data_IF_311854597559
#
_entry.id   IF_311854597559
#
_cell.length_a   1.000
_cell.length_b   1.000
_cell.length_c   1.000
_cell.angle_alpha   90.00
_cell.angle_beta   90.00
_cell.angle_gamma   90.00
#
_symmetry.space_group_name_H-M   'P 1'
#
loop_
_entity.id
_entity.type
_entity.pdbx_description
1 polymer ?
#
# COMPACT_ATOMS: atom_id res chain seq x y z
N UNK A 1 22.41 -1.00 -1.52
CA UNK A 1 21.80 -1.46 -2.37
C UNK A 1 20.47 -1.56 -2.46
N UNK A 2 19.35 -0.98 -3.77
CA UNK A 2 17.90 -1.23 -3.66
C UNK A 2 17.37 -2.37 -3.23
N UNK A 3 17.74 -3.77 -3.35
CA UNK A 3 17.69 -4.72 -3.00
C UNK A 3 17.99 -5.68 -1.53
N UNK A 4 18.83 -4.95 -0.85
CA UNK A 4 18.86 -4.98 0.63
C UNK A 4 18.09 -4.35 1.26
N UNK A 5 17.55 -3.33 0.93
CA UNK A 5 15.94 -2.57 1.07
C UNK A 5 14.79 -3.13 1.30
N UNK A 6 14.37 -3.95 -0.27
CA UNK A 6 13.45 -4.96 0.04
C UNK A 6 14.28 -6.02 -1.27
N UNK A 7 13.81 -7.22 -0.47
CA UNK A 7 14.33 -8.47 -1.40
C UNK A 7 13.35 -8.33 -2.88
N UNK A 8 12.21 -7.87 -2.79
CA UNK A 8 11.36 -8.32 -4.09
C UNK A 8 11.58 -7.30 -5.25
N UNK A 9 12.40 -6.33 -5.23
CA UNK A 9 13.11 -5.75 -5.78
C UNK A 9 11.94 -4.28 -6.04
N UNK A 10 10.79 -4.00 -5.11
CA UNK A 10 9.58 -3.19 -5.40
C UNK A 10 9.70 -2.03 -4.68
N UNK A 11 9.36 -0.96 -5.08
CA UNK A 11 8.99 0.52 -4.42
C UNK A 11 7.64 -0.02 -3.57
N UNK A 12 7.34 0.73 -2.57
CA UNK A 12 7.60 1.55 -1.80
C UNK A 12 8.84 0.38 -0.73
N UNK A 13 9.79 1.53 -0.21
CA UNK A 13 10.32 1.22 0.74
C UNK A 13 11.16 2.84 1.53
N UNK A 14 11.22 2.64 2.96
CA UNK A 14 11.65 3.64 3.92
C UNK A 14 12.89 2.88 4.59
N UNK A 15 13.57 4.15 5.18
CA UNK A 15 14.57 4.46 5.70
C UNK A 15 14.48 5.02 6.96
N UNK A 16 13.78 5.00 7.96
CA UNK A 16 13.48 5.81 8.95
C UNK A 16 14.43 5.83 10.24
N UNK A 17 15.76 6.18 9.95
CA UNK A 17 16.57 6.44 10.70
C UNK A 17 17.67 5.06 11.64
N UNK A 18 17.56 4.41 9.90
CA UNK A 18 18.38 3.20 9.93
C UNK A 18 17.48 2.28 10.10
N UNK A 19 16.22 2.02 10.38
CA UNK A 19 14.94 1.54 10.49
C UNK A 19 14.46 1.09 9.08
N UNK A 20 15.00 -0.28 8.62
CA UNK A 20 14.85 -0.28 7.03
C UNK A 20 13.38 -0.88 6.86
N UNK A 21 11.98 -0.75 6.01
CA UNK A 21 11.00 -1.55 6.38
C UNK A 21 10.32 -0.67 4.93
N UNK A 22 9.74 -1.97 3.84
CA UNK A 22 9.05 -2.16 2.90
C UNK A 22 7.75 -2.65 3.28
N UNK A 23 7.34 -3.19 1.92
CA UNK A 23 5.61 -3.14 2.45
C UNK A 23 4.81 -1.80 2.20
N UNK A 24 3.85 -1.05 1.32
CA UNK A 24 3.31 0.39 1.50
C UNK A 24 2.51 0.24 2.57
N UNK A 25 1.32 -1.00 2.82
CA UNK A 25 0.66 -1.13 4.21
C UNK A 25 1.06 -0.94 5.16
N UNK A 26 2.31 -1.59 5.35
CA UNK A 26 3.40 -1.89 6.23
C UNK A 26 3.84 -0.67 6.93
N UNK A 27 3.93 0.22 6.18
CA UNK A 27 4.52 1.55 6.12
C UNK A 27 3.79 2.77 6.29
N UNK A 28 2.66 2.39 5.71
CA UNK A 28 1.93 3.39 6.51
C UNK A 28 1.04 3.09 7.71
N UNK A 29 1.12 2.07 8.23
CA UNK A 29 0.76 1.54 10.18
C UNK A 29 1.58 1.68 10.53
N UNK A 30 2.91 1.24 10.58
CA UNK A 30 3.79 2.09 10.99
C UNK A 30 4.66 3.30 11.53
N UNK A 31 3.80 4.15 10.24
CA UNK A 31 3.99 5.84 10.75
C UNK A 31 2.79 6.10 11.56
N UNK A 32 1.86 6.22 11.19
CA UNK A 32 0.27 6.27 12.02
C UNK A 32 0.77 5.78 13.29
N UNK A 33 1.06 4.53 13.66
CA UNK A 33 1.90 4.42 15.22
C UNK A 33 2.68 5.52 15.72
N UNK A 34 3.93 5.85 14.93
CA UNK A 34 5.13 6.40 15.37
C UNK A 34 4.72 7.81 15.82
N UNK A 35 3.71 8.17 14.59
CA UNK A 35 3.46 9.63 14.73
C UNK A 35 2.43 9.61 15.17
N UNK A 36 1.50 9.14 16.35
CA UNK A 36 0.26 9.23 16.85
C UNK A 36 -0.20 10.20 17.01
N UNK A 37 0.62 11.12 17.65
CA UNK A 37 0.43 12.27 18.65
C UNK A 37 0.85 13.04 17.67
N UNK A 38 1.20 13.53 16.80
CA UNK A 38 1.20 14.67 15.01
C UNK A 38 -0.06 14.98 14.84
N UNK A 39 -0.98 14.73 15.23
CA UNK A 39 -2.24 15.16 14.65
C UNK A 39 -3.32 13.90 14.73
N UNK A 40 -4.72 14.48 14.25
CA UNK A 40 -5.78 12.84 14.22
C UNK A 40 -5.54 11.84 14.27
N UNK A 41 -5.96 10.37 14.58
CA UNK A 41 -5.34 9.49 14.80
C UNK A 41 -5.93 8.79 13.81
N UNK A 42 -5.18 8.55 12.82
CA UNK A 42 -5.03 7.56 11.37
C UNK A 42 -6.20 6.17 11.86
N UNK A 43 -5.41 5.50 12.52
CA UNK A 43 -6.04 4.23 12.70
C UNK A 43 -6.81 4.19 14.13
N UNK A 44 -7.92 3.61 14.17
CA UNK A 44 -8.78 3.73 15.75
C UNK A 44 -8.26 2.76 16.77
N UNK A 45 -8.24 3.22 18.10
CA UNK A 45 -7.41 2.48 18.97
C UNK A 45 -8.40 1.74 19.84
N UNK A 46 -10.27 1.92 19.65
CA UNK A 46 -10.96 1.47 20.30
C UNK A 46 -11.75 0.41 19.50
N UNK A 47 -11.87 -1.11 20.23
CA UNK A 47 -12.30 -2.28 19.42
C UNK A 47 -13.46 -2.19 18.27
N UNK A 48 -14.31 -1.33 18.52
CA UNK A 48 -15.33 -1.15 17.14
C UNK A 48 -14.49 -0.28 16.39
N UNK A 49 -14.44 0.59 16.16
CA UNK A 49 -13.82 1.06 14.95
C UNK A 49 -12.36 0.72 14.59
N UNK A 50 -11.68 -0.02 15.11
CA UNK A 50 -10.58 -0.22 15.42
C UNK A 50 -11.13 -1.74 14.07
N UNK A 51 -11.71 -2.73 14.83
CA UNK A 51 -12.41 -3.96 13.88
C UNK A 51 -12.93 -3.19 12.31
N UNK A 52 -13.53 -1.99 12.59
CA UNK A 52 -14.19 -1.39 11.11
C UNK A 52 -13.11 -0.95 10.53
N UNK A 53 -11.85 -0.49 11.00
CA UNK A 53 -10.72 0.19 10.36
C UNK A 53 -10.09 -1.27 9.39
N UNK A 54 -9.68 -2.55 10.26
CA UNK A 54 -9.69 -3.67 9.30
C UNK A 54 -10.17 -4.56 8.85
N UNK A 55 -11.34 -4.15 8.95
CA UNK A 55 -12.70 -4.99 7.94
C UNK A 55 -12.52 -4.60 6.48
N UNK A 56 -12.03 -2.95 6.65
CA UNK A 56 -12.09 -1.74 5.18
C UNK A 56 -10.80 -2.32 4.45
N UNK A 57 -9.42 -1.96 5.67
CA UNK A 57 -8.40 -2.62 4.79
C UNK A 57 -8.09 -3.91 4.35
N UNK A 58 -9.17 -4.74 4.89
CA UNK A 58 -9.08 -5.96 4.50
C UNK A 58 -9.70 -6.58 3.02
N UNK A 59 -10.70 -5.57 3.48
CA UNK A 59 -11.67 -5.69 1.70
C UNK A 59 -10.77 -4.70 0.81
N UNK A 60 -10.02 -3.39 1.02
CA UNK A 60 -9.24 -3.08 -0.02
C UNK A 60 -8.08 -3.75 -0.41
N UNK A 61 -7.48 -4.97 0.53
CA UNK A 61 -6.20 -5.84 0.35
C UNK A 61 -6.37 -6.88 -0.39
N UNK A 62 -7.67 -7.59 -0.36
CA UNK A 62 -8.23 -8.89 -0.88
C UNK A 62 -9.15 -8.87 -2.17
N UNK A 63 -10.23 -7.85 -2.01
CA UNK A 63 -10.96 -7.31 -2.96
C UNK A 63 -10.79 -6.81 -4.01
N UNK A 64 -10.53 -5.56 -3.39
CA UNK A 64 -10.30 -4.18 -4.70
C UNK A 64 -9.19 -4.27 -5.26
N UNK A 65 -7.81 -4.43 -4.67
CA UNK A 65 -6.74 -4.37 -5.03
C UNK A 65 -6.36 -5.57 -6.17
N UNK A 66 -6.74 -6.28 -5.82
CA UNK A 66 -6.60 -7.44 -7.05
C UNK A 66 -7.34 -7.02 -8.47
N UNK A 67 -8.19 -5.92 -8.54
CA UNK A 67 -9.18 -5.64 -9.65
C UNK A 67 -8.98 -4.69 -9.71
N UNK A 68 -8.03 -3.64 -9.30
CA UNK A 68 -7.91 -2.22 -9.34
C UNK A 68 -6.45 -1.91 -10.10
N UNK A 69 -5.58 -2.70 -9.51
CA UNK A 69 -4.45 -3.01 -10.11
C UNK A 69 -4.44 -3.40 -11.76
N UNK A 70 -5.24 -4.67 -12.09
CA UNK A 70 -5.43 -4.87 -13.56
C UNK A 70 -5.66 -3.86 -14.09
N UNK A 71 -6.69 -3.00 -13.60
CA UNK A 71 -7.38 -1.42 -14.61
C UNK A 71 -6.43 -0.63 -14.62
N UNK A 72 -5.44 -0.10 -13.54
CA UNK A 72 -4.57 0.62 -13.36
C UNK A 72 -3.19 0.72 -14.51
N UNK A 73 -3.15 -0.88 -14.25
CA UNK A 73 -1.94 -1.31 -14.76
C UNK A 73 -2.11 -1.10 -16.47
N UNK A 74 -3.74 -1.42 -16.76
CA UNK A 74 -3.59 -1.56 -18.78
C UNK A 74 -4.32 -0.15 -19.01
N UNK A 75 -4.92 0.70 -18.41
CA UNK A 75 -5.48 1.81 -18.44
C UNK A 75 -4.39 3.08 -18.08
N UNK A 76 -3.33 2.89 -17.24
CA UNK A 76 -2.63 4.14 -16.57
C UNK A 76 -1.27 3.52 -17.37
N UNK A 77 -0.24 2.07 -16.23
CA UNK A 77 0.70 1.86 -16.38
C UNK A 77 1.26 1.41 -18.18
N UNK A 78 1.05 0.75 -18.56
CA UNK A 78 0.84 0.32 -19.99
C UNK A 78 1.00 1.35 -21.23
N UNK A 79 -0.04 2.21 -21.03
CA UNK A 79 0.06 3.59 -21.83
C UNK A 79 1.46 4.28 -21.83
N UNK A 80 1.62 4.61 -20.76
CA UNK A 80 2.53 5.37 -20.02
C UNK A 80 3.58 5.02 -20.19
N UNK A 81 4.10 3.33 -20.68
CA UNK A 81 5.36 2.55 -21.15
C UNK A 81 5.21 2.65 -22.38
N UNK A 82 4.57 3.04 -23.16
CA UNK A 82 4.32 2.97 -24.76
C UNK A 82 3.71 1.76 -25.11
N UNK A 83 3.24 1.03 -24.13
CA UNK A 83 2.31 -0.08 -24.58
C UNK A 83 1.05 -0.03 -25.19
N UNK A 84 0.16 -0.84 -25.24
CA UNK A 84 -1.19 -0.41 -25.58
C UNK A 84 -2.15 -1.43 -24.14
N UNK A 85 -3.09 -1.00 -23.77
CA UNK A 85 -4.04 -1.57 -23.35
C UNK A 85 -4.50 -2.62 -23.88
N UNK A 86 -4.84 -4.32 -22.97
CA UNK A 86 -5.11 -5.27 -23.27
C UNK A 86 -6.93 -5.61 -22.92
N UNK A 87 -7.78 -4.84 -23.41
CA UNK A 87 -8.99 -5.03 -23.28
C UNK A 87 -9.19 -6.41 -22.84
N UNK A 88 -9.24 -7.69 -22.90
CA UNK A 88 -9.51 -8.95 -22.58
C UNK A 88 -9.31 -8.93 -21.19
N UNK A 89 -8.37 -8.34 -20.35
CA UNK A 89 -8.29 -8.66 -18.86
C UNK A 89 -8.55 -7.55 -18.34
N UNK A 90 -9.69 -7.13 -18.72
CA UNK A 90 -10.51 -5.90 -17.68
C UNK A 90 -11.84 -6.62 -17.51
#
# INVERSE_FOLDING_TARGET
SFIEKNPFAMVPCIDDDGFVLYESRAICRYLAAKYANAGAPLIPRDAIPNALFEEAASVEQNSFEPLAAVIAFEKVVSPALGGQTNETVL
#
